data_IF_034974192600
#
_entry.id   IF_034974192600
#
_cell.length_a   1.000
_cell.length_b   1.000
_cell.length_c   1.000
_cell.angle_alpha   90.00
_cell.angle_beta   90.00
_cell.angle_gamma   90.00
#
_symmetry.space_group_name_H-M   'P 1'
#
loop_
_entity.id
_entity.type
_entity.pdbx_description
1 polymer ?
#
# COMPACT_ATOMS: atom_id res chain seq x y z
N UNK A 1 8.49 31.52 -13.01
CA UNK A 1 8.87 29.65 -13.38
C UNK A 1 9.34 29.23 -12.25
N UNK A 2 9.52 28.26 -11.06
CA UNK A 2 10.29 28.09 -10.27
C UNK A 2 10.71 26.68 -11.13
N UNK A 3 11.54 26.45 -11.87
CA UNK A 3 13.02 24.91 -11.97
C UNK A 3 12.88 24.53 -10.59
N UNK A 4 13.11 23.51 -10.35
CA UNK A 4 13.74 23.27 -9.86
C UNK A 4 14.73 22.25 -10.04
N UNK A 5 15.50 23.47 -10.46
CA UNK A 5 16.73 22.79 -11.36
C UNK A 5 17.98 21.73 -9.87
N UNK A 6 17.64 20.48 -10.02
CA UNK A 6 18.53 19.68 -9.53
C UNK A 6 19.88 19.95 -9.87
N UNK A 7 20.91 20.86 -9.12
CA UNK A 7 21.98 21.25 -9.61
C UNK A 7 22.69 20.45 -8.98
N UNK A 8 23.13 19.24 -9.46
CA UNK A 8 24.55 18.49 -8.69
C UNK A 8 25.75 19.12 -8.23
N UNK A 9 25.79 19.85 -7.39
CA UNK A 9 26.72 20.35 -6.71
C UNK A 9 27.02 19.27 -5.68
N UNK A 10 27.31 18.30 -5.74
CA UNK A 10 27.85 17.14 -4.71
C UNK A 10 28.49 16.12 -5.47
N UNK A 11 29.38 16.43 -6.63
CA UNK A 11 30.49 15.04 -6.91
C UNK A 11 30.72 13.93 -5.12
N UNK A 12 30.36 13.64 -4.90
CA UNK A 12 31.28 12.17 -4.28
C UNK A 12 30.71 11.07 -4.22
N UNK A 13 30.92 10.27 -5.53
CA UNK A 13 31.14 8.87 -5.56
C UNK A 13 29.57 7.71 -5.01
N UNK A 14 28.51 7.92 -6.08
CA UNK A 14 27.83 6.63 -6.31
C UNK A 14 28.30 5.53 -6.68
N UNK A 15 28.35 4.56 -5.89
CA UNK A 15 28.74 3.19 -6.25
C UNK A 15 27.93 2.68 -6.42
N UNK A 16 27.86 2.33 -7.61
CA UNK A 16 26.32 1.43 -8.17
C UNK A 16 26.41 -0.03 -7.31
N UNK A 17 24.92 -0.35 -6.33
CA UNK A 17 25.10 -1.31 -5.77
C UNK A 17 24.98 -2.59 -6.71
N UNK A 18 25.16 -3.53 -6.73
CA UNK A 18 24.62 -5.00 -7.45
C UNK A 18 23.69 -5.27 -7.19
N UNK A 19 22.76 -6.11 -8.47
CA UNK A 19 21.67 -6.85 -8.44
C UNK A 19 20.72 -6.94 -7.16
N UNK A 20 19.40 -5.78 -6.91
CA UNK A 20 18.37 -6.04 -6.38
C UNK A 20 17.87 -4.40 -6.51
N UNK A 21 16.60 -5.18 -5.88
CA UNK A 21 14.88 -4.73 -6.44
C UNK A 21 14.86 -3.24 -5.53
N UNK A 22 15.32 -1.68 -6.09
CA UNK A 22 15.30 -0.50 -5.80
C UNK A 22 14.06 0.52 -6.04
N UNK A 23 13.68 1.09 -5.74
CA UNK A 23 12.83 2.08 -6.27
C UNK A 23 13.34 3.28 -5.25
N UNK A 24 13.54 4.90 -6.49
CA UNK A 24 13.94 6.10 -6.15
C UNK A 24 12.50 6.06 -4.99
N UNK A 25 12.37 6.80 -3.67
CA UNK A 25 11.83 7.46 -2.92
C UNK A 25 12.56 8.73 -2.34
N UNK A 26 11.50 9.92 -2.42
CA UNK A 26 12.09 11.62 -2.24
C UNK A 26 11.21 11.44 -0.58
N UNK A 27 12.03 12.18 0.06
CA UNK A 27 11.01 13.19 1.60
C UNK A 27 11.75 14.23 1.57
N UNK A 28 10.67 14.75 1.03
CA UNK A 28 10.79 16.37 1.46
C UNK A 28 10.81 17.10 2.77
N UNK A 29 12.03 17.35 3.72
CA UNK A 29 11.80 17.70 4.97
C UNK A 29 12.39 19.15 5.07
N UNK A 30 12.09 19.72 6.10
CA UNK A 30 12.12 21.31 6.56
C UNK A 30 13.10 21.87 5.90
N UNK A 31 14.27 21.49 5.17
CA UNK A 31 14.72 22.40 4.93
C UNK A 31 16.30 21.86 3.64
N UNK A 32 15.83 20.17 3.67
CA UNK A 32 16.52 19.26 2.42
C UNK A 32 16.18 18.41 1.78
N UNK A 33 16.41 18.09 0.49
CA UNK A 33 15.65 17.25 -0.30
C UNK A 33 16.22 15.74 0.17
N UNK A 34 15.43 14.45 0.49
CA UNK A 34 16.14 13.76 1.22
C UNK A 34 16.23 12.66 0.24
N UNK A 35 17.02 12.09 -1.00
CA UNK A 35 16.76 11.31 -1.53
C UNK A 35 17.35 9.34 -1.07
N UNK A 36 16.45 9.11 -0.94
CA UNK A 36 16.28 7.48 -0.59
C UNK A 36 15.88 6.58 -0.99
N UNK A 37 16.93 5.37 -1.10
CA UNK A 37 16.31 4.18 -2.29
C UNK A 37 15.81 3.09 -1.11
N UNK A 38 14.47 2.83 -1.34
CA UNK A 38 13.70 2.13 -0.96
C UNK A 38 13.32 0.90 -1.85
N UNK A 39 12.78 -0.10 -0.83
CA UNK A 39 11.82 -0.98 -1.38
C UNK A 39 10.77 -0.88 -2.21
N UNK A 40 10.23 -0.73 -3.06
CA UNK A 40 8.96 -0.57 -3.28
C UNK A 40 7.78 -1.44 -2.92
N UNK A 41 6.91 -0.61 -2.24
CA UNK A 41 5.86 -1.48 -2.12
C UNK A 41 5.26 -2.23 -2.73
N UNK A 42 5.45 -3.55 -2.84
CA UNK A 42 4.06 -4.47 -4.19
C UNK A 42 2.90 -4.33 -3.75
N UNK A 43 2.17 -3.47 -5.18
CA UNK A 43 1.22 -3.13 -5.34
C UNK A 43 0.40 -3.64 -6.88
N UNK A 44 -0.74 -3.80 -7.04
CA UNK A 44 -1.08 -4.31 -7.75
C UNK A 44 -0.65 -3.80 -9.62
N UNK A 45 -0.36 -2.53 -9.37
CA UNK A 45 0.17 -1.46 -10.62
C UNK A 45 1.55 -1.98 -10.19
N UNK A 46 2.43 -1.39 -9.25
CA UNK A 46 3.46 -1.13 -9.31
C UNK A 46 4.42 -2.74 -9.73
N UNK A 47 3.87 -3.99 -9.48
CA UNK A 47 4.69 -5.15 -9.76
C UNK A 47 4.43 -5.13 -11.56
N UNK A 48 3.54 -4.39 -12.05
CA UNK A 48 4.12 -4.66 -13.90
C UNK A 48 4.40 -3.98 -14.21
N UNK A 49 5.42 -2.86 -13.29
CA UNK A 49 5.76 -1.99 -14.20
C UNK A 49 7.41 -1.37 -14.20
N UNK A 50 8.62 -1.03 -14.90
CA UNK A 50 9.59 -1.10 -14.54
C UNK A 50 9.97 -0.31 -12.96
N UNK A 51 10.35 -0.45 -12.12
CA UNK A 51 10.67 0.24 -11.06
C UNK A 51 11.40 1.50 -11.50
N UNK A 52 12.71 1.78 -12.18
CA UNK A 52 13.43 2.62 -12.91
C UNK A 52 12.33 3.69 -13.32
N UNK A 53 10.98 3.26 -13.55
CA UNK A 53 10.04 4.62 -14.15
C UNK A 53 9.41 5.13 -12.79
N UNK A 54 9.68 4.37 -11.56
CA UNK A 54 8.55 4.60 -10.76
C UNK A 54 9.81 5.63 -9.64
N UNK A 55 8.82 7.11 -8.96
CA UNK A 55 9.20 7.59 -8.12
C UNK A 55 7.83 8.13 -6.76
N UNK A 56 8.59 7.26 -5.63
CA UNK A 56 7.63 7.61 -4.42
C UNK A 56 7.80 9.05 -3.84
N UNK A 57 7.32 9.65 -3.97
CA UNK A 57 7.23 11.34 -3.04
C UNK A 57 6.25 11.01 -1.35
N UNK A 58 7.22 11.25 -0.81
CA UNK A 58 6.38 12.07 0.37
C UNK A 58 6.30 13.44 1.16
N UNK A 59 4.91 14.07 1.32
CA UNK A 59 5.27 15.47 2.21
C UNK A 59 4.94 15.32 3.68
N UNK A 60 4.91 14.00 4.16
CA UNK A 60 4.75 13.78 5.64
C UNK A 60 5.14 15.01 6.33
N UNK A 61 6.42 15.56 6.43
CA UNK A 61 6.90 16.90 7.03
C UNK A 61 6.97 18.34 5.87
N UNK A 62 6.48 17.88 4.85
CA UNK A 62 6.64 19.40 3.97
C UNK A 62 5.95 20.39 4.58
N UNK A 63 6.87 21.75 4.56
CA UNK A 63 6.00 23.03 4.51
C UNK A 63 6.54 23.86 3.93
N UNK A 64 6.21 24.63 2.94
CA UNK A 64 6.60 25.09 1.69
C UNK A 64 6.74 26.61 3.03
N UNK A 65 8.39 27.33 2.54
CA UNK A 65 9.19 28.12 2.90
C UNK A 65 9.10 29.17 1.81
N UNK A 66 8.78 30.16 2.03
CA UNK A 66 8.93 31.56 1.62
C UNK A 66 10.14 32.10 1.93
N UNK A 67 11.32 32.74 1.04
CA UNK A 67 12.18 33.30 0.77
C UNK A 67 11.94 34.74 1.61
N UNK A 68 13.36 35.01 2.31
CA UNK A 68 13.08 36.40 2.54
C UNK A 68 12.92 37.31 1.25
N UNK A 69 11.99 38.37 1.76
CA UNK A 69 11.74 39.37 0.43
C UNK A 69 12.95 40.19 1.03
N UNK A 70 13.35 40.74 2.15
CA UNK A 70 14.37 41.69 1.87
C UNK A 70 15.52 40.63 2.72
N UNK A 71 16.77 41.39 2.99
CA UNK A 71 17.81 40.93 3.63
C UNK A 71 17.59 41.30 5.27
N UNK A 72 16.54 41.55 6.11
CA UNK A 72 16.35 41.59 7.10
C UNK A 72 14.80 40.91 7.83
N UNK A 73 14.21 40.37 6.29
CA UNK A 73 12.99 39.72 6.86
C UNK A 73 13.85 38.32 6.78
N UNK A 74 12.77 37.41 8.29
CA UNK A 74 12.86 35.97 7.78
C UNK A 74 12.67 35.76 6.99
N UNK A 75 12.76 34.12 6.90
CA UNK A 75 11.82 33.38 6.09
C UNK A 75 10.85 33.01 6.89
N UNK A 76 9.18 32.98 5.82
CA UNK A 76 7.89 32.63 6.61
C UNK A 76 7.54 31.36 6.01
N UNK A 77 6.96 30.62 6.80
CA UNK A 77 6.35 29.56 6.70
C UNK A 77 5.02 29.53 5.93
N UNK A 78 4.84 28.64 4.85
CA UNK A 78 3.44 29.22 4.56
C UNK A 78 2.20 29.05 5.17
N UNK A 79 1.29 29.14 4.67
CA UNK A 79 -0.49 28.89 5.35
C UNK A 79 -0.73 27.34 4.97
N UNK A 80 -1.43 26.50 5.38
CA UNK A 80 -2.01 25.57 5.14
C UNK A 80 -2.48 25.51 3.76
N UNK A 81 -3.21 26.81 3.17
CA UNK A 81 -3.92 26.97 2.01
C UNK A 81 -2.52 27.09 0.58
N UNK A 82 -1.72 27.45 1.23
CA UNK A 82 -0.34 27.94 -0.19
C UNK A 82 0.47 26.61 -0.04
N UNK A 83 0.66 26.18 1.09
CA UNK A 83 1.25 24.53 1.01
C UNK A 83 0.33 23.74 0.10
N UNK A 84 -0.87 23.97 0.57
CA UNK A 84 -1.90 22.87 -0.45
C UNK A 84 -1.79 22.99 -2.14
N UNK A 85 -1.66 24.41 -2.24
CA UNK A 85 -1.45 25.04 -3.66
C UNK A 85 -0.24 24.77 -4.14
N UNK A 86 0.68 24.81 -3.54
CA UNK A 86 2.40 24.40 -4.17
C UNK A 86 2.20 22.84 -4.53
N UNK A 87 1.60 21.90 -3.67
CA UNK A 87 1.57 20.55 -3.59
C UNK A 87 0.87 19.78 -4.83
N UNK A 88 -0.09 20.78 -5.03
CA UNK A 88 -1.52 20.80 -5.98
C UNK A 88 -0.37 21.27 -7.49
N UNK A 89 0.12 22.13 -7.47
CA UNK A 89 0.91 22.87 -8.76
C UNK A 89 1.82 21.70 -8.97
N UNK A 90 2.91 21.43 -7.72
CA UNK A 90 3.64 20.35 -8.23
C UNK A 90 3.47 19.04 -8.68
N UNK A 91 1.95 18.47 -8.15
CA UNK A 91 1.77 16.91 -8.45
C UNK A 91 0.95 17.40 -9.99
N UNK A 92 0.28 18.38 -10.23
CA UNK A 92 -0.10 18.98 -12.01
C UNK A 92 0.92 19.00 -13.20
N UNK A 93 1.83 19.60 -12.60
CA UNK A 93 3.01 19.81 -13.40
C UNK A 93 4.12 19.11 -13.63
N UNK A 94 4.48 18.15 -12.32
CA UNK A 94 5.17 16.83 -12.65
C UNK A 94 6.55 17.21 -12.27
N UNK A 95 7.62 16.46 -11.74
CA UNK A 95 8.88 16.66 -11.23
C UNK A 95 10.09 15.74 -11.82
N UNK A 96 10.89 17.01 -12.45
CA UNK A 96 12.43 16.55 -13.35
C UNK A 96 12.97 16.13 -11.98
N UNK A 97 13.74 15.22 -12.13
CA UNK A 97 14.99 14.33 -11.86
C UNK A 97 16.16 13.32 -12.71
N UNK A 98 17.15 13.89 -13.01
CA UNK A 98 18.08 13.70 -13.90
C UNK A 98 17.77 13.67 -15.15
N UNK A 99 16.94 14.46 -15.61
CA UNK A 99 16.40 14.93 -16.80
C UNK A 99 15.30 13.93 -17.05
N UNK A 100 14.87 13.01 -16.19
CA UNK A 100 13.43 12.33 -16.44
C UNK A 100 12.35 13.21 -16.03
N UNK A 101 10.92 13.28 -16.47
CA UNK A 101 10.27 14.21 -16.14
C UNK A 101 9.18 13.02 -15.59
N UNK A 102 8.79 13.02 -14.51
CA UNK A 102 7.57 12.23 -13.53
C UNK A 102 6.42 12.66 -13.48
N UNK A 103 5.16 12.32 -13.72
CA UNK A 103 3.68 13.22 -13.45
C UNK A 103 3.37 12.12 -12.55
N UNK A 104 2.27 12.73 -11.93
CA UNK A 104 1.50 11.96 -10.92
C UNK A 104 0.53 10.72 -11.76
N UNK A 105 1.01 9.69 -10.57
CA UNK A 105 0.35 8.46 -11.15
C UNK A 105 -0.38 7.54 -10.13
N UNK A 106 -0.46 7.87 -8.91
CA UNK A 106 -1.45 7.81 -8.35
C UNK A 106 -1.30 7.20 -6.70
N UNK A 107 -2.22 7.16 -5.88
CA UNK A 107 -1.79 6.73 -4.03
C UNK A 107 -2.72 5.99 -3.82
N UNK A 108 -2.58 5.37 -2.81
CA UNK A 108 -3.49 4.67 -2.46
C UNK A 108 -4.07 5.37 -0.59
N UNK A 109 -5.02 4.12 -0.46
CA UNK A 109 -5.99 5.24 1.08
C UNK A 109 -4.71 5.33 2.60
N UNK A 110 -3.53 3.90 2.47
CA UNK A 110 -2.74 4.50 3.50
C UNK A 110 -1.41 5.16 2.67
N UNK A 111 -1.62 5.82 1.32
CA UNK A 111 -0.54 6.68 1.32
C UNK A 111 -0.74 8.26 0.92
N UNK A 112 -2.30 8.03 0.71
CA UNK A 112 -3.17 9.58 1.41
C UNK A 112 -2.68 9.91 3.11
N UNK A 113 -2.86 9.24 3.84
CA UNK A 113 -2.99 9.14 4.94
C UNK A 113 -1.23 9.50 5.54
N UNK A 114 -0.23 9.31 4.68
CA UNK A 114 0.63 9.53 5.46
C UNK A 114 1.41 10.26 4.00
N UNK A 115 0.40 11.30 3.87
CA UNK A 115 0.81 12.28 2.86
C UNK A 115 1.81 11.84 1.42
N UNK A 116 1.84 10.49 1.46
CA UNK A 116 2.97 10.23 -0.39
C UNK A 116 1.85 9.67 -1.24
N UNK A 117 2.98 9.64 -2.61
CA UNK A 117 2.13 9.44 -3.90
C UNK A 117 3.24 8.96 -4.39
N UNK A 118 2.09 8.34 -5.46
CA UNK A 118 3.43 7.79 -6.63
C UNK A 118 3.39 8.80 -8.07
N UNK A 119 4.83 9.00 -8.90
CA UNK A 119 5.14 9.41 -9.91
C UNK A 119 5.41 8.41 -10.56
N UNK A 120 5.48 8.65 -12.04
CA UNK A 120 5.71 7.71 -13.08
C UNK A 120 6.02 8.41 -14.46
N UNK A 121 7.43 8.12 -14.47
CA UNK A 121 7.99 8.60 -15.59
C UNK A 121 7.19 8.26 -17.23
N UNK A 122 6.09 8.81 -17.48
CA UNK A 122 5.50 8.69 -18.91
C UNK A 122 4.76 10.17 -19.25
N UNK A 123 4.21 10.14 -20.29
CA UNK A 123 3.34 11.10 -21.14
C UNK A 123 2.19 11.07 -19.60
N UNK A 124 1.24 12.21 -19.23
CA UNK A 124 0.27 12.22 -18.92
C UNK A 124 -0.84 11.34 -19.77
N UNK A 125 -1.27 11.43 -20.81
CA UNK A 125 -1.99 10.41 -21.66
C UNK A 125 -1.36 9.05 -21.94
N UNK A 126 -0.08 8.53 -21.78
CA UNK A 126 0.19 7.14 -21.22
C UNK A 126 -0.21 6.85 -20.21
N UNK A 127 -0.14 7.61 -18.89
CA UNK A 127 -0.57 7.35 -17.56
C UNK A 127 -1.85 7.02 -17.29
N UNK A 128 -2.61 7.80 -18.46
CA UNK A 128 -4.10 7.61 -18.01
C UNK A 128 -4.37 6.68 -19.16
N UNK A 129 -4.35 6.25 -19.90
CA UNK A 129 -4.25 5.30 -20.78
C UNK A 129 -4.15 3.82 -20.13
N UNK A 130 -3.03 3.76 -19.06
CA UNK A 130 -2.69 3.03 -18.45
C UNK A 130 -3.20 2.59 -17.53
N UNK A 131 -3.59 4.11 -16.69
CA UNK A 131 -4.82 3.63 -15.74
C UNK A 131 -6.04 2.78 -15.88
N UNK A 132 -6.83 3.44 -17.31
CA UNK A 132 -7.58 3.14 -17.75
C UNK A 132 -7.76 1.30 -18.46
N UNK A 133 -6.62 0.61 -18.95
CA UNK A 133 -6.05 -0.20 -18.63
C UNK A 133 -6.42 -1.38 -17.47
N UNK A 134 -6.09 -0.80 -16.63
CA UNK A 134 -6.06 -1.69 -15.31
C UNK A 134 -7.25 -2.00 -15.17
N UNK A 135 -8.56 -0.80 -15.21
CA UNK A 135 -9.83 -1.53 -14.80
C UNK A 135 -11.00 -0.30 -15.63
N UNK A 136 -12.56 -0.99 -16.08
CA UNK A 136 -13.25 -0.25 -16.62
C UNK A 136 -13.67 0.71 -15.71
N UNK A 137 -13.87 2.36 -15.84
CA UNK A 137 -14.04 3.24 -14.87
C UNK A 137 -15.34 4.45 -15.49
N UNK A 138 -15.66 3.93 -17.01
CA UNK A 138 -16.98 4.47 -17.30
C UNK A 138 -17.96 4.64 -16.75
N UNK A 139 -18.35 3.67 -16.00
CA UNK A 139 -19.52 4.52 -14.86
C UNK A 139 -19.30 5.18 -13.74
N UNK A 140 -18.39 5.45 -13.66
CA UNK A 140 -18.41 6.50 -12.19
C UNK A 140 -18.25 8.08 -12.00
N UNK A 141 -19.15 8.41 -12.32
CA UNK A 141 -19.41 9.93 -12.65
C UNK A 141 -18.95 11.03 -11.95
N UNK A 142 -18.26 10.66 -10.36
CA UNK A 142 -17.57 11.42 -9.41
C UNK A 142 -16.29 11.15 -9.38
N UNK A 143 -15.35 12.28 -9.64
CA UNK A 143 -14.10 12.89 -9.67
C UNK A 143 -13.76 11.92 -8.46
N UNK A 144 -14.00 11.94 -7.24
CA UNK A 144 -13.83 10.86 -5.98
C UNK A 144 -14.40 10.20 -5.94
N UNK A 145 -14.77 9.64 -6.44
CA UNK A 145 -15.28 7.86 -6.48
C UNK A 145 -14.51 7.21 -7.50
N UNK A 146 -14.04 7.81 -8.95
CA UNK A 146 -13.30 7.65 -9.61
C UNK A 146 -11.89 7.52 -8.96
N UNK A 147 -10.87 8.50 -8.36
CA UNK A 147 -10.25 8.47 -7.23
C UNK A 147 -10.14 7.27 -6.51
N UNK A 148 -10.84 7.22 -5.67
CA UNK A 148 -10.66 6.10 -4.65
C UNK A 148 -10.99 4.72 -5.22
N UNK A 149 -11.76 4.55 -6.67
CA UNK A 149 -11.39 3.02 -7.28
C UNK A 149 -10.32 3.21 -7.59
N UNK A 150 -9.27 4.16 -8.24
CA UNK A 150 -7.94 3.74 -8.59
C UNK A 150 -7.03 3.52 -7.63
N UNK A 151 -7.33 4.55 -6.35
CA UNK A 151 -6.92 4.24 -5.25
C UNK A 151 -6.80 2.99 -4.71
N UNK A 152 -7.67 2.14 -4.83
CA UNK A 152 -7.77 0.19 -4.41
C UNK A 152 -6.86 -0.50 -5.26
N UNK A 153 -6.22 0.10 -6.33
CA UNK A 153 -5.36 -0.43 -7.68
C UNK A 153 -3.97 -0.43 -6.67
N UNK A 154 -3.80 0.90 -6.29
CA UNK A 154 -2.69 1.18 -5.60
C UNK A 154 -2.43 0.81 -4.01
N UNK A 155 -3.39 0.04 -3.34
CA UNK A 155 -3.76 -0.10 -2.20
C UNK A 155 -2.71 -1.58 -2.19
N UNK A 156 -1.78 -1.35 -0.91
CA UNK A 156 -0.99 -3.32 -0.78
C UNK A 156 -1.46 -4.27 -0.60
N UNK A 157 -2.71 -4.69 -0.92
CA UNK A 157 -3.45 -5.57 -0.80
C UNK A 157 -2.45 -6.55 -1.49
N UNK A 158 -1.51 -7.20 -0.99
CA UNK A 158 -0.83 -7.99 -1.57
C UNK A 158 -1.60 -9.35 -1.85
N UNK A 159 -1.78 -9.20 -3.75
CA UNK A 159 -2.88 -10.61 -3.78
C UNK A 159 -1.50 -11.83 -3.59
N UNK A 160 -2.24 -12.77 -2.00
CA UNK A 160 -1.36 -13.46 -1.49
C UNK A 160 -1.40 -14.70 -2.67
N UNK A 161 -2.62 -14.63 -2.78
CA UNK A 161 -2.95 -15.92 -4.47
C UNK A 161 -4.08 -15.79 -4.69
N UNK A 162 -4.31 -16.24 -6.04
CA UNK A 162 -5.33 -16.43 -6.57
C UNK A 162 -6.28 -17.14 -5.74
N UNK A 163 -7.19 -17.60 -5.03
CA UNK A 163 -7.62 -18.79 -4.44
C UNK A 163 -9.16 -18.99 -5.73
N UNK A 164 -9.38 -20.25 -6.07
CA UNK A 164 -10.60 -20.65 -7.11
C UNK A 164 -11.86 -20.57 -5.87
N UNK A 165 -12.74 -20.39 -5.84
CA UNK A 165 -14.04 -20.66 -5.40
C UNK A 165 -14.25 -21.92 -4.80
N UNK A 166 -13.61 -23.35 -5.74
CA UNK A 166 -13.93 -24.67 -5.75
C UNK A 166 -13.03 -25.57 -4.14
N UNK A 167 -12.08 -24.47 -4.08
CA UNK A 167 -11.50 -24.30 -2.69
C UNK A 167 -12.07 -24.17 -1.88
N UNK A 168 -12.65 -22.85 -1.69
CA UNK A 168 -13.81 -22.68 -0.51
C UNK A 168 -14.90 -23.11 -0.06
N UNK A 169 -15.41 -23.29 0.78
CA UNK A 169 -16.01 -23.41 1.65
C UNK A 169 -17.12 -23.08 2.76
N UNK A 170 -18.18 -22.55 2.54
CA UNK A 170 -19.10 -21.59 4.00
C UNK A 170 -19.81 -23.18 4.72
N UNK A 171 -19.49 -22.54 6.17
CA UNK A 171 -19.35 -23.39 7.20
C UNK A 171 -20.17 -22.59 7.98
N UNK A 172 -21.29 -22.73 8.73
CA UNK A 172 -21.98 -22.27 9.52
C UNK A 172 -21.24 -21.53 11.40
N UNK A 173 -21.46 -20.79 11.54
CA UNK A 173 -21.60 -20.04 12.89
C UNK A 173 -21.17 -20.98 14.21
N UNK A 174 -20.79 -21.17 14.97
CA UNK A 174 -20.70 -21.74 15.75
C UNK A 174 -21.72 -20.62 16.91
N UNK A 175 -22.63 -20.83 17.39
CA UNK A 175 -23.68 -20.45 17.90
C UNK A 175 -23.72 -20.84 19.43
N UNK A 176 -24.11 -20.51 20.18
CA UNK A 176 -24.43 -20.77 21.93
C UNK A 176 -25.09 -19.94 22.41
N UNK A 177 -26.49 -20.67 22.84
CA UNK A 177 -27.38 -19.25 22.89
C UNK A 177 -27.67 -18.00 22.01
N UNK A 178 -27.89 -17.06 22.74
CA UNK A 178 -27.35 -15.70 21.35
C UNK A 178 -26.35 -15.58 21.16
N UNK A 179 -25.24 -16.12 21.53
CA UNK A 179 -23.78 -15.79 21.17
C UNK A 179 -23.12 -16.62 20.44
N UNK A 180 -22.56 -15.80 19.31
CA UNK A 180 -21.71 -16.24 18.15
C UNK A 180 -20.31 -16.39 18.56
N UNK A 181 -19.32 -17.25 19.05
CA UNK A 181 -18.41 -17.50 19.23
C UNK A 181 -17.11 -17.21 18.06
N UNK A 182 -17.60 -17.64 16.76
CA UNK A 182 -16.78 -17.64 15.53
C UNK A 182 -17.33 -16.19 14.71
N UNK A 183 -18.13 -15.23 15.01
CA UNK A 183 -18.75 -14.02 14.03
C UNK A 183 -17.04 -13.19 13.45
N UNK A 184 -16.58 -13.84 12.25
CA UNK A 184 -15.79 -13.42 11.92
C UNK A 184 -14.61 -14.24 11.46
N UNK A 185 -14.37 -15.68 12.08
CA UNK A 185 -13.22 -16.73 12.64
C UNK A 185 -13.68 -17.41 11.25
N UNK A 186 -12.79 -17.33 10.09
CA UNK A 186 -13.08 -19.04 9.35
C UNK A 186 -11.45 -19.82 9.74
N UNK A 187 -11.58 -21.09 9.21
CA UNK A 187 -10.31 -22.01 8.98
C UNK A 187 -9.57 -22.22 7.70
N UNK A 188 -8.44 -22.19 7.55
CA UNK A 188 -7.00 -21.89 6.41
C UNK A 188 -6.39 -23.60 6.61
N UNK A 189 -6.62 -23.81 5.60
CA UNK A 189 -5.56 -25.55 5.38
C UNK A 189 -3.88 -25.17 5.87
N UNK A 190 -3.30 -26.08 6.24
CA UNK A 190 -1.79 -25.79 6.47
C UNK A 190 -0.87 -25.85 5.18
N UNK A 191 -1.38 -26.27 3.87
CA UNK A 191 -1.06 -26.06 2.49
C UNK A 191 -1.25 -24.59 2.06
N UNK A 192 -2.47 -24.36 2.54
CA UNK A 192 -2.59 -22.77 1.58
C UNK A 192 -1.98 -21.85 3.09
N UNK A 193 -1.87 -22.09 4.33
CA UNK A 193 -1.25 -21.01 5.20
C UNK A 193 0.48 -21.14 4.80
N UNK A 194 0.59 -22.34 4.01
CA UNK A 194 2.20 -22.31 4.20
C UNK A 194 2.43 -21.39 2.54
N UNK A 195 1.91 -21.38 1.49
CA UNK A 195 1.66 -20.38 0.56
C UNK A 195 1.06 -19.51 0.74
N UNK A 196 1.03 -18.87 1.52
CA UNK A 196 0.40 -17.52 1.95
C UNK A 196 1.38 -17.50 2.98
N UNK A 197 1.91 -17.72 3.63
CA UNK A 197 3.73 -17.43 4.38
C UNK A 197 4.81 -17.37 3.22
N UNK A 198 5.04 -18.10 2.26
CA UNK A 198 5.76 -18.05 1.25
C UNK A 198 5.60 -16.98 0.39
N UNK A 199 4.22 -16.70 -0.28
CA UNK A 199 4.38 -15.55 -0.78
C UNK A 199 4.56 -14.28 -0.16
N UNK A 200 4.45 -13.93 0.92
CA UNK A 200 4.12 -12.99 1.53
C UNK A 200 5.97 -12.84 2.30
N UNK A 201 6.64 -13.58 2.02
CA UNK A 201 8.48 -13.81 2.85
C UNK A 201 7.87 -13.47 3.82
N UNK A 202 7.19 -14.14 4.93
CA UNK A 202 7.12 -13.97 6.42
C UNK A 202 8.46 -14.74 6.84
N UNK A 203 9.19 -14.07 7.37
CA UNK A 203 10.27 -14.33 8.34
C UNK A 203 10.65 -13.61 9.85
N UNK A 204 10.36 -14.55 10.85
CA UNK A 204 10.78 -14.33 12.07
C UNK A 204 12.46 -14.81 12.74
N UNK A 205 13.09 -13.89 12.92
CA UNK A 205 14.46 -14.53 13.31
C UNK A 205 14.74 -14.80 12.44
N UNK A 206 15.22 -14.15 10.76
CA UNK A 206 15.81 -14.79 10.21
C UNK A 206 15.73 -16.00 9.99
N UNK A 207 14.31 -16.38 10.35
CA UNK A 207 13.55 -18.15 10.02
C UNK A 207 12.26 -18.05 9.27
N UNK A 208 11.96 -18.71 8.29
CA UNK A 208 10.42 -19.17 7.92
C UNK A 208 9.89 -19.31 9.01
N UNK A 209 8.71 -18.50 8.91
CA UNK A 209 7.58 -18.15 9.63
C UNK A 209 6.21 -18.60 8.97
N UNK A 210 5.31 -19.57 9.85
CA UNK A 210 4.40 -19.80 9.77
C UNK A 210 3.08 -19.50 10.57
N UNK A 211 2.31 -18.32 10.26
CA UNK A 211 1.36 -17.80 11.40
C UNK A 211 0.65 -18.81 11.83
N UNK A 212 -0.07 -18.50 12.81
CA UNK A 212 -1.13 -19.34 13.09
C UNK A 212 -2.75 -18.77 12.82
N UNK A 213 -2.99 -17.01 12.65
CA UNK A 213 -3.79 -16.49 12.14
C UNK A 213 -3.68 -15.65 11.30
N UNK A 214 -4.42 -15.75 9.94
CA UNK A 214 -4.18 -14.50 8.77
C UNK A 214 -5.39 -13.54 8.98
N UNK A 215 -5.79 -12.15 9.26
CA UNK A 215 -6.40 -11.50 8.51
C UNK A 215 -6.77 -11.39 7.57
N UNK A 216 -7.85 -11.24 6.60
CA UNK A 216 -8.29 -11.32 5.27
C UNK A 216 -8.85 -10.55 4.43
N UNK A 217 -8.96 -10.56 2.92
CA UNK A 217 -9.86 -9.83 2.26
C UNK A 217 -9.70 -10.93 0.98
N UNK A 218 -11.38 -11.22 0.84
CA UNK A 218 -11.36 -12.12 -0.04
C UNK A 218 -12.96 -11.81 -1.01
N UNK A 219 -13.36 -11.78 -2.19
CA UNK A 219 -15.12 -11.98 -2.76
C UNK A 219 -15.78 -11.02 -1.78
N UNK A 220 -15.76 -10.39 -0.70
CA UNK A 220 -16.65 -9.53 0.12
C UNK A 220 -16.84 -10.60 1.74
N UNK A 221 -16.17 -11.34 1.58
CA UNK A 221 -15.54 -11.95 2.86
C UNK A 221 -14.84 -11.27 4.03
N UNK A 222 -14.53 -10.84 4.90
CA UNK A 222 -13.71 -9.69 5.64
C UNK A 222 -13.87 -10.81 6.84
N UNK A 223 -12.26 -10.96 7.75
CA UNK A 223 -12.07 -11.66 8.86
C UNK A 223 -11.05 -12.01 9.47
N UNK A 224 -10.55 -12.98 9.95
CA UNK A 224 -9.50 -13.76 9.88
C UNK A 224 -9.90 -15.07 9.73
N UNK A 225 -9.11 -15.95 9.45
CA UNK A 225 -8.86 -17.35 9.09
C UNK A 225 -7.43 -18.45 9.95
N UNK A 226 -8.16 -19.10 10.87
CA UNK A 226 -7.09 -19.71 11.49
C UNK A 226 -6.42 -20.93 11.16
N UNK A 227 -5.62 -21.64 11.52
CA UNK A 227 -5.39 -22.53 11.15
C UNK A 227 -5.32 -23.42 11.49
N UNK A 228 -6.09 -24.41 10.56
CA UNK A 228 -6.26 -26.19 10.58
C UNK A 228 -5.45 -27.37 10.30
N UNK A 229 -4.88 -27.65 10.93
CA UNK A 229 -4.32 -28.96 11.14
C UNK A 229 -4.77 -30.35 10.10
N UNK A 230 -6.58 -30.15 10.44
CA UNK A 230 -7.19 -31.07 9.69
C UNK A 230 -7.87 -31.15 8.69
N UNK A 231 -7.66 -29.78 7.86
CA UNK A 231 -8.69 -29.32 6.81
C UNK A 231 -7.34 -29.65 5.70
N UNK A 232 -7.75 -30.59 5.30
CA UNK A 232 -7.24 -31.45 3.76
C UNK A 232 -8.00 -31.81 2.79
N UNK A 233 -7.38 -31.79 1.29
CA UNK A 233 -7.48 -32.00 0.34
C UNK A 233 -7.56 -31.16 -0.13
N UNK A 234 -9.61 -31.13 -1.35
CA UNK A 234 -9.43 -29.84 -2.16
C UNK A 234 -9.81 -28.68 -1.36
N UNK A 235 -10.85 -28.90 -0.11
CA UNK A 235 -11.15 -27.14 0.37
C UNK A 235 -9.53 -27.06 1.41
N UNK A 236 -9.59 -25.75 0.83
CA UNK A 236 -8.58 -25.34 1.58
C UNK A 236 -8.62 -23.89 2.25
N UNK A 237 -9.93 -23.32 2.46
CA UNK A 237 -10.15 -22.26 3.29
C UNK A 237 -11.24 -22.96 3.58
N UNK A 238 -12.13 -22.55 4.84
CA UNK A 238 -13.38 -22.32 5.44
C UNK A 238 -13.90 -20.96 5.56
N UNK A 239 -15.00 -20.44 4.75
CA UNK A 239 -15.74 -19.24 5.57
C UNK A 239 -16.58 -19.79 6.32
N UNK A 240 -17.02 -18.51 7.01
CA UNK A 240 -18.67 -17.98 7.87
C UNK A 240 -19.48 -17.48 7.50
N UNK A 241 -20.68 -17.91 7.20
CA UNK A 241 -21.49 -16.51 7.04
C UNK A 241 -21.58 -15.12 7.70
N UNK A 242 -21.11 -14.94 8.62
CA UNK A 242 -20.65 -13.77 9.54
C UNK A 242 -19.71 -12.83 8.83
N UNK A 243 -18.52 -13.74 7.72
CA UNK A 243 -17.85 -13.12 7.58
C UNK A 243 -18.25 -12.16 6.18
N UNK A 244 -19.25 -13.05 5.54
CA UNK A 244 -19.61 -12.73 4.16
C UNK A 244 -20.31 -10.76 4.49
N UNK A 245 -19.63 -10.06 3.96
CA UNK A 245 -20.13 -8.76 4.28
C UNK A 245 -21.18 -7.91 2.97
N UNK A 246 -20.43 -8.81 1.80
CA UNK A 246 -21.11 -8.43 0.55
C UNK A 246 -21.11 -9.30 -0.43
N UNK A 247 -22.50 -9.25 -1.49
CA UNK A 247 -22.36 -10.58 -1.96
C UNK A 247 -22.07 -10.80 -3.53
N UNK A 248 -21.47 -9.50 -4.35
CA UNK A 248 -21.66 -9.17 -5.27
C UNK A 248 -20.37 -9.61 -6.14
N UNK A 249 -19.20 -9.84 -5.14
CA UNK A 249 -17.92 -9.61 -5.56
C UNK A 249 -17.33 -10.71 -6.13
N UNK A 250 -16.47 -10.67 -7.80
CA UNK A 250 -15.93 -11.73 -8.23
C UNK A 250 -14.81 -12.21 -8.42
N UNK A 251 -14.30 -11.22 -7.81
CA UNK A 251 -12.31 -10.89 -7.51
C UNK A 251 -11.93 -12.23 -6.89
N UNK A 252 -11.31 -12.86 -7.26
CA UNK A 252 -10.89 -14.28 -6.89
C UNK A 252 -9.18 -14.21 -6.18
N UNK A 253 -9.02 -12.60 -5.75
CA UNK A 253 -7.73 -12.84 -5.47
C UNK A 253 -8.05 -12.61 -3.45
N UNK A 254 -6.75 -13.47 -3.15
CA UNK A 254 -7.06 -13.98 -2.15
C UNK A 254 -5.55 -12.69 -0.89
N UNK A 255 -6.34 -11.54 -0.28
CA UNK A 255 -5.91 -10.79 -0.01
C UNK A 255 -5.40 -10.98 1.83
N UNK A 256 -3.92 -10.87 2.20
CA UNK A 256 -3.42 -10.68 3.53
C UNK A 256 -3.19 -9.67 4.01
N UNK A 257 -3.99 -9.23 4.87
CA UNK A 257 -4.32 -7.66 5.38
C UNK A 257 -3.32 -7.96 6.43
N UNK A 258 -3.05 -8.75 7.51
CA UNK A 258 -2.39 -8.97 7.82
C UNK A 258 -1.82 -10.47 8.71
N UNK A 259 -0.81 -10.61 10.14
CA UNK A 259 -0.79 -11.96 10.38
C UNK A 259 -0.30 -11.87 11.81
N UNK A 260 -0.43 -13.23 12.86
CA UNK A 260 -0.40 -13.54 13.93
C UNK A 260 1.67 -13.57 13.85
N UNK A 261 1.93 -12.65 15.03
CA UNK A 261 3.13 -12.48 15.04
C UNK A 261 3.78 -12.96 16.68
N UNK A 262 4.97 -13.39 16.71
CA UNK A 262 5.48 -14.11 17.81
C UNK A 262 6.00 -12.62 18.52
N UNK A 263 4.76 -12.64 19.63
CA UNK A 263 5.59 -11.42 20.53
C UNK A 263 6.71 -11.99 21.70
N UNK A 264 7.59 -10.66 21.76
CA UNK A 264 8.67 -11.41 22.78
C UNK A 264 8.50 -10.29 23.91
N UNK A 265 7.45 -9.59 24.02
CA UNK A 265 7.76 -8.84 24.99
C UNK A 265 6.48 -8.77 26.48
N UNK A 266 6.92 -9.03 27.42
CA UNK A 266 5.74 -9.46 28.37
C UNK A 266 4.50 -8.06 28.31
N UNK A 267 3.19 -8.92 28.16
CA UNK A 267 2.33 -7.76 28.47
C UNK A 267 2.72 -6.67 29.58
N UNK A 268 3.41 -5.09 29.31
CA UNK A 268 3.19 -4.02 29.73
C UNK A 268 2.00 -3.55 30.12
N UNK A 269 1.00 -3.49 31.28
CA UNK A 269 -0.23 -3.37 31.77
C UNK A 269 -0.03 -1.95 31.58
N UNK A 270 -1.57 -1.81 30.06
CA UNK A 270 -1.63 -0.24 29.83
C UNK A 270 -2.52 0.09 30.83
N UNK A 271 -2.27 1.21 31.49
CA UNK A 271 -3.16 1.75 32.45
C UNK A 271 -4.17 2.33 32.28
N UNK A 272 -5.24 1.72 31.42
CA UNK A 272 -6.64 2.11 30.95
C UNK A 272 -7.59 0.58 31.29
N UNK A 273 -6.99 -0.03 32.14
CA UNK A 273 -7.38 -1.45 32.39
C UNK A 273 -7.81 -1.58 33.86
N UNK A 274 -7.90 -0.35 34.65
CA UNK A 274 -8.62 0.36 35.65
C UNK A 274 -9.57 1.15 35.73
#
# INVERSE_FOLDING_TARGET
MCEISVLSSYEKSIQKPHHGTISSTIFLRLSEFELRFERAPSNRVTRREPLDKLLLISFADFFLRWPAKSPDDLPRVATGRENGDYITRLLTTGVVLNRVHYHFFGHSNSQLKSRSCFMYAASKEDISAKIEAMGDFSKLKSVGKKAKRIGLLFSSADNALILPAERCEDIQDVNRDDYTFTDGCGLVSLQLARQLAQRRNIIFRNKRYLPSVFQIRYRGYKGVLTLDTTLHGKIQVQFRESMRKFKDASDLSLAVVDYSRVSPLPFFHSAWLT
#
